data_IF_160082089423
#
_entry.id   IF_160082089423
#
_cell.length_a   1.000
_cell.length_b   1.000
_cell.length_c   1.000
_cell.angle_alpha   90.00
_cell.angle_beta   90.00
_cell.angle_gamma   90.00
#
_symmetry.space_group_name_H-M   'P 1'
#
loop_
_entity.id
_entity.type
_entity.pdbx_description
1 polymer ?
#
# COMPACT_ATOMS: atom_id res chain seq x y z
N UNK A 1 -9.61 9.99 10.77
CA UNK A 1 -9.48 8.92 11.25
C UNK A 1 -8.59 8.24 10.68
N UNK A 2 -7.01 8.01 11.21
CA UNK A 2 -5.90 7.25 10.63
C UNK A 2 -5.85 6.15 10.89
N UNK A 3 -6.27 4.58 9.59
CA UNK A 3 -6.02 3.21 9.89
C UNK A 3 -4.91 3.13 9.46
N UNK A 4 -4.37 2.26 11.28
CA UNK A 4 -2.55 1.54 10.80
C UNK A 4 -3.71 0.28 10.19
N UNK A 5 -2.61 -0.51 9.31
CA UNK A 5 -3.16 -0.84 8.08
C UNK A 5 -1.76 -2.01 8.11
N UNK A 6 -1.77 -3.20 8.50
CA UNK A 6 -0.25 -4.19 8.46
C UNK A 6 -1.01 -4.87 6.92
N UNK A 7 0.82 -5.05 6.37
CA UNK A 7 1.21 -5.43 5.60
C UNK A 7 2.07 -6.93 5.51
N UNK A 8 1.42 -7.52 4.22
CA UNK A 8 2.22 -8.90 4.12
C UNK A 8 2.88 -8.68 2.57
N UNK A 9 3.78 -9.22 2.33
CA UNK A 9 4.46 -9.37 1.24
C UNK A 9 4.41 -11.06 1.01
N UNK A 10 3.82 -11.33 0.08
CA UNK A 10 3.97 -13.10 -0.70
C UNK A 10 5.01 -13.25 -1.81
N UNK A 11 5.91 -13.87 -1.43
CA UNK A 11 6.67 -14.85 -2.66
C UNK A 11 6.98 -15.96 -2.44
N UNK A 12 6.65 -16.84 -3.27
CA UNK A 12 6.94 -18.55 -3.39
C UNK A 12 5.57 -18.96 -1.77
N UNK A 13 5.06 -18.62 -2.04
CA UNK A 13 3.87 -18.39 -0.68
C UNK A 13 4.24 -18.11 0.62
N UNK A 14 5.57 -17.68 0.83
CA UNK A 14 6.46 -17.17 2.05
C UNK A 14 5.76 -15.70 2.73
N UNK A 15 5.76 -15.49 3.51
CA UNK A 15 5.75 -13.61 4.59
C UNK A 15 7.63 -13.28 3.91
N UNK A 16 7.68 -12.06 3.16
CA UNK A 16 8.72 -11.37 2.71
C UNK A 16 8.22 -10.01 2.87
N UNK A 17 9.92 -9.40 3.30
CA UNK A 17 10.03 -8.38 3.21
C UNK A 17 11.65 -7.99 1.90
N UNK A 18 11.03 -7.03 1.32
CA UNK A 18 12.09 -6.60 0.20
C UNK A 18 13.21 -5.13 1.04
N UNK A 19 14.48 -5.18 0.69
CA UNK A 19 14.93 -3.68 0.66
C UNK A 19 15.07 -3.01 0.03
N UNK A 20 14.11 -1.46 0.16
CA UNK A 20 13.65 -0.73 -1.14
C UNK A 20 13.45 -1.44 -2.61
N UNK A 21 12.56 -2.39 -2.63
CA UNK A 21 12.14 -3.02 -3.59
C UNK A 21 12.91 -4.19 -3.80
N UNK A 22 14.32 -4.60 -3.76
CA UNK A 22 14.98 -5.31 -4.34
C UNK A 22 14.70 -6.89 -4.04
N UNK A 23 15.01 -7.23 -5.28
CA UNK A 23 14.79 -9.09 -5.13
C UNK A 23 15.60 -10.10 -4.55
N UNK A 24 16.54 -9.33 -5.01
CA UNK A 24 17.66 -9.93 -4.25
C UNK A 24 18.06 -9.73 -2.88
N UNK A 25 17.82 -8.58 -2.25
CA UNK A 25 17.84 -8.08 -1.13
C UNK A 25 16.45 -8.40 0.09
N UNK A 26 16.08 -9.59 -0.07
CA UNK A 26 15.16 -10.24 0.76
C UNK A 26 15.59 -10.80 1.89
N UNK A 27 14.58 -10.55 2.80
CA UNK A 27 14.14 -11.00 4.22
C UNK A 27 13.08 -11.95 4.05
N UNK A 28 13.27 -13.11 4.68
CA UNK A 28 11.78 -14.54 4.76
C UNK A 28 11.63 -14.53 6.35
N UNK A 29 10.33 -14.50 6.42
CA UNK A 29 10.07 -14.79 8.31
C UNK A 29 9.62 -15.66 8.27
N UNK A 30 9.82 -16.69 9.55
CA UNK A 30 8.63 -17.76 9.72
C UNK A 30 7.58 -17.23 10.31
N UNK A 31 6.50 -16.83 9.76
CA UNK A 31 5.06 -16.51 9.80
C UNK A 31 4.14 -17.41 8.61
N UNK A 32 3.37 -18.19 8.73
CA UNK A 32 2.34 -18.32 7.50
C UNK A 32 1.54 -17.28 7.33
N UNK A 33 1.26 -17.17 6.06
CA UNK A 33 0.90 -15.61 5.42
C UNK A 33 -0.63 -15.69 6.65
N UNK A 34 -1.47 -16.94 6.44
CA UNK A 34 -3.32 -16.95 7.13
C UNK A 34 -3.00 -16.40 8.58
N UNK A 35 -2.31 -17.51 9.00
CA UNK A 35 -1.79 -17.53 10.84
C UNK A 35 -1.64 -15.55 11.42
N UNK A 36 -0.67 -15.15 10.22
CA UNK A 36 0.10 -13.83 10.38
C UNK A 36 -1.30 -12.92 10.52
N UNK A 37 -2.00 -13.06 9.29
CA UNK A 37 -3.37 -11.92 9.09
C UNK A 37 -4.16 -12.19 10.06
N UNK A 38 -4.57 -13.91 11.01
CA UNK A 38 -5.48 -13.45 11.88
C UNK A 38 -4.95 -13.00 12.99
N UNK A 39 -3.41 -13.32 13.25
CA UNK A 39 -2.93 -12.32 14.56
C UNK A 39 -2.89 -11.13 14.20
N UNK A 40 -3.32 -10.24 13.35
CA UNK A 40 -3.42 -8.94 12.83
C UNK A 40 -4.74 -8.55 13.43
N UNK A 41 -5.81 -9.62 12.96
CA UNK A 41 -7.56 -9.51 12.92
C UNK A 41 -7.56 -9.16 14.53
N UNK A 42 -6.90 -10.60 15.64
CA UNK A 42 -7.01 -10.48 16.71
C UNK A 42 -6.33 -9.28 17.85
N UNK A 43 -5.07 -8.82 17.21
CA UNK A 43 -4.85 -7.26 17.74
C UNK A 43 -5.84 -6.25 17.34
N UNK A 44 -6.76 -6.39 16.41
CA UNK A 44 -7.73 -5.39 16.23
C UNK A 44 -7.77 -4.63 14.99
N UNK A 45 -6.71 -5.14 14.15
CA UNK A 45 -6.95 -4.69 12.51
C UNK A 45 -8.03 -4.86 12.06
N UNK A 46 -8.56 -3.86 11.50
CA UNK A 46 -9.83 -4.09 10.49
C UNK A 46 -9.46 -3.92 9.17
N UNK A 47 -8.25 -3.64 8.40
CA UNK A 47 -7.87 -4.01 6.69
C UNK A 47 -6.67 -4.48 7.09
N UNK A 48 -6.03 -5.43 6.44
CA UNK A 48 -4.74 -5.96 5.83
C UNK A 48 -4.53 -5.41 4.10
N UNK A 49 -3.28 -5.17 3.93
CA UNK A 49 -2.95 -4.69 2.51
C UNK A 49 -1.59 -6.22 2.37
N UNK A 50 -1.70 -6.29 1.01
CA UNK A 50 -1.31 -7.90 0.97
C UNK A 50 -0.81 -7.45 -0.69
N UNK A 51 0.26 -7.84 -0.85
CA UNK A 51 1.34 -7.92 -2.25
C UNK A 51 1.75 -8.95 -2.75
N UNK A 52 1.54 -9.56 -3.79
CA UNK A 52 1.91 -10.79 -4.66
C UNK A 52 3.42 -10.23 -5.60
N UNK A 53 4.34 -10.88 -4.95
CA UNK A 53 5.56 -10.36 -5.36
C UNK A 53 5.87 -10.90 -6.68
N UNK A 54 5.58 -12.04 -6.37
CA UNK A 54 5.65 -12.93 -7.71
C UNK A 54 4.70 -12.49 -8.78
N UNK A 55 3.32 -12.29 -8.43
CA UNK A 55 2.38 -11.93 -9.59
C UNK A 55 3.17 -10.47 -10.10
N UNK A 56 3.76 -9.62 -9.25
CA UNK A 56 4.26 -7.69 -9.80
C UNK A 56 5.36 -8.34 -10.66
N UNK A 57 6.38 -9.47 -10.53
CA UNK A 57 7.27 -9.99 -12.04
C UNK A 57 6.77 -10.30 -12.45
N UNK A 58 5.98 -11.93 -12.91
CA UNK A 58 5.41 -12.61 -14.06
C UNK A 58 4.22 -11.70 -14.21
N UNK A 59 3.55 -10.79 -13.39
CA UNK A 59 2.33 -10.63 -14.72
C UNK A 59 0.96 -11.65 -13.94
N UNK A 60 1.66 -12.89 -13.72
CA UNK A 60 0.58 -13.98 -13.21
C UNK A 60 0.27 -13.76 -11.29
N UNK A 61 -1.14 -14.24 -11.18
CA UNK A 61 -1.70 -14.01 -9.57
C UNK A 61 -0.77 -15.11 -9.31
N UNK A 62 0.32 -15.63 -8.63
CA UNK A 62 1.39 -16.79 -8.69
C UNK A 62 0.55 -16.93 -6.94
N UNK A 63 0.66 -16.56 -6.11
CA UNK A 63 -0.40 -16.55 -4.60
C UNK A 63 -1.62 -15.97 -4.55
N UNK A 64 -2.41 -16.14 -5.48
CA UNK A 64 -3.77 -15.86 -5.34
C UNK A 64 -4.49 -17.08 -4.75
N UNK A 65 -4.21 -18.70 -4.28
CA UNK A 65 -4.48 -19.68 -3.45
C UNK A 65 -4.40 -18.63 -2.27
N UNK A 66 -2.98 -18.63 -1.54
CA UNK A 66 -2.78 -17.65 -0.25
C UNK A 66 -3.70 -16.63 0.14
N UNK A 67 -3.83 -15.75 -1.05
CA UNK A 67 -4.89 -14.47 -1.09
C UNK A 67 -6.01 -14.70 -0.34
N UNK A 68 -6.80 -15.93 -1.48
CA UNK A 68 -8.28 -16.54 -0.97
C UNK A 68 -8.39 -16.49 0.26
N UNK A 69 -7.55 -17.41 0.45
CA UNK A 69 -7.50 -17.85 2.14
C UNK A 69 -7.00 -16.96 3.21
N UNK A 70 -6.88 -16.17 3.38
CA UNK A 70 -6.17 -14.43 4.08
C UNK A 70 -7.80 -13.89 4.05
N UNK A 71 -8.24 -13.51 2.84
CA UNK A 71 -9.57 -13.17 2.40
C UNK A 71 -10.81 -13.40 3.00
N UNK A 72 -10.66 -14.99 2.96
CA UNK A 72 -11.82 -15.84 3.56
C UNK A 72 -12.15 -16.20 5.13
N UNK A 73 -10.77 -16.16 5.57
CA UNK A 73 -10.26 -16.71 6.58
C UNK A 73 -10.03 -15.62 7.92
N UNK A 74 -9.91 -14.35 7.66
CA UNK A 74 -8.81 -13.69 9.04
C UNK A 74 -9.80 -12.57 9.29
N UNK A 75 -11.67 -12.42 8.91
CA UNK A 75 -11.96 -11.55 9.29
C UNK A 75 -11.56 -10.03 8.75
N UNK A 76 -10.48 -9.52 8.37
CA UNK A 76 -10.21 -8.17 7.67
C UNK A 76 -11.00 -8.28 6.39
N UNK A 77 -11.07 -6.57 6.15
CA UNK A 77 -10.79 -5.76 4.91
C UNK A 77 -9.53 -6.24 4.43
N UNK A 78 -9.63 -6.62 3.47
CA UNK A 78 -7.86 -6.79 2.14
C UNK A 78 -8.36 -6.02 1.04
N UNK A 79 -7.09 -5.52 1.22
CA UNK A 79 -6.57 -4.42 -0.32
C UNK A 79 -5.45 -5.63 -0.62
N UNK A 80 -5.35 -6.03 -1.90
CA UNK A 80 -4.03 -6.51 -2.20
C UNK A 80 -3.71 -5.73 -4.03
N UNK A 81 -2.55 -6.27 -4.31
CA UNK A 81 -1.78 -5.95 -5.15
C UNK A 81 -1.13 -6.68 -5.71
N UNK A 82 -0.32 -6.27 -6.70
CA UNK A 82 1.05 -7.34 -7.63
C UNK A 82 0.40 -8.21 -9.13
N UNK A 83 1.23 -7.81 -10.04
CA UNK A 83 0.70 -8.21 -10.74
C UNK A 83 -0.69 -7.65 -11.81
N UNK A 84 -1.16 -6.76 -11.65
CA UNK A 84 -2.27 -6.27 -12.17
C UNK A 84 -1.68 -5.80 -13.76
N UNK A 85 -2.06 -5.87 -14.90
CA UNK A 85 -1.59 -5.12 -16.06
C UNK A 85 -3.30 -5.25 -17.18
N UNK A 86 -4.03 -5.33 -16.53
CA UNK A 86 -5.52 -5.66 -17.28
C UNK A 86 -6.71 -5.41 -16.53
N UNK A 87 -7.63 -5.08 -17.01
CA UNK A 87 -8.93 -5.41 -16.02
C UNK A 87 -9.43 -6.96 -15.65
N UNK A 88 -9.56 -7.76 -16.42
CA UNK A 88 -9.11 -8.62 -15.79
C UNK A 88 -8.31 -9.13 -14.67
N UNK A 89 -7.59 -8.64 -14.79
CA UNK A 89 -6.82 -8.78 -12.99
C UNK A 89 -7.18 -8.45 -12.28
N UNK A 90 -8.31 -6.98 -12.50
CA UNK A 90 -8.83 -6.39 -11.55
C UNK A 90 -10.37 -7.13 -11.30
N UNK A 91 -10.70 -8.13 -11.57
CA UNK A 91 -12.36 -8.98 -11.91
C UNK A 91 -11.42 -10.04 -11.13
N UNK A 92 -10.40 -10.46 -11.25
CA UNK A 92 -9.47 -12.28 -10.74
C UNK A 92 -9.46 -11.50 -9.34
N UNK A 93 -9.52 -10.42 -8.92
CA UNK A 93 -8.96 -9.96 -7.74
C UNK A 93 -9.91 -9.77 -6.49
N UNK A 94 -11.37 -9.26 -7.11
CA UNK A 94 -12.51 -8.72 -6.19
C UNK A 94 -13.28 -10.51 -6.31
N UNK A 95 -13.22 -10.52 -7.47
CA UNK A 95 -13.59 -12.21 -7.41
C UNK A 95 -12.76 -13.01 -6.29
N UNK A 96 -11.99 -13.02 -5.91
CA UNK A 96 -11.23 -13.60 -5.03
C UNK A 96 -11.59 -13.18 -3.61
N UNK A 97 -12.75 -12.40 -3.45
CA UNK A 97 -13.23 -11.61 -2.23
C UNK A 97 -12.01 -10.62 -1.73
N UNK A 98 -11.19 -9.64 -2.32
CA UNK A 98 -10.85 -8.77 -2.15
C UNK A 98 -11.04 -7.61 -2.12
N UNK A 99 -11.62 -6.44 -1.10
CA UNK A 99 -12.44 -5.86 -0.84
C UNK A 99 -11.89 -4.36 -1.62
N UNK A 100 -10.24 -4.18 -1.77
CA UNK A 100 -9.92 -3.22 -2.36
C UNK A 100 -8.68 -3.71 -3.83
N UNK A 101 -8.63 -3.40 -4.79
CA UNK A 101 -7.57 -3.87 -5.52
C UNK A 101 -6.24 -2.47 -5.64
N UNK A 102 -5.24 -2.82 -5.58
CA UNK A 102 -3.64 -2.25 -5.12
C UNK A 102 -3.66 -1.97 -7.00
N UNK A 103 -3.64 -0.60 -7.67
CA UNK A 103 -3.35 -0.86 -8.63
C UNK A 103 -2.30 0.42 -9.24
N UNK A 104 -1.12 -0.74 -9.44
CA UNK A 104 0.56 0.33 -8.89
C UNK A 104 1.16 0.58 -10.79
N UNK A 105 1.98 0.19 -11.33
CA UNK A 105 2.59 0.38 -12.80
C UNK A 105 1.68 0.81 -13.87
N UNK A 106 0.43 0.17 -13.79
CA UNK A 106 -0.54 0.26 -14.94
C UNK A 106 -1.24 1.71 -14.77
N UNK A 107 -1.01 2.56 -13.21
CA UNK A 107 -1.82 3.50 -13.20
C UNK A 107 -1.09 5.11 -13.80
N UNK A 108 0.09 4.29 -13.70
CA UNK A 108 1.37 5.32 -13.96
C UNK A 108 1.32 5.39 -15.96
N UNK A 109 1.29 4.18 -16.37
CA UNK A 109 1.15 4.08 -18.18
C UNK A 109 -0.25 4.04 -18.61
N UNK A 110 -0.75 3.17 -18.09
CA UNK A 110 -2.19 3.77 -18.86
C UNK A 110 -3.41 4.58 -17.81
N UNK A 111 -3.34 5.60 -17.48
CA UNK A 111 -3.69 6.53 -16.66
C UNK A 111 -5.67 6.26 -17.10
N UNK A 112 -6.00 6.10 -18.14
CA UNK A 112 -6.94 6.26 -19.04
C UNK A 112 -8.02 4.88 -18.82
N UNK A 113 -7.27 4.09 -18.29
CA UNK A 113 -7.78 2.85 -18.42
C UNK A 113 -8.10 2.26 -17.15
N UNK A 114 -7.16 2.74 -16.40
CA UNK A 114 -7.37 3.12 -14.51
C UNK A 114 -8.75 3.71 -14.11
N UNK A 115 -8.88 5.05 -15.00
CA UNK A 115 -9.45 5.70 -14.54
C UNK A 115 -11.14 5.27 -15.20
N UNK A 116 -11.20 4.49 -15.92
CA UNK A 116 -12.35 3.75 -16.32
C UNK A 116 -12.38 2.63 -15.40
N UNK A 117 -11.62 1.95 -15.04
CA UNK A 117 -11.84 0.97 -13.83
C UNK A 117 -12.52 1.69 -12.32
N UNK A 118 -11.99 2.37 -12.33
CA UNK A 118 -12.54 3.37 -11.24
C UNK A 118 -14.17 3.68 -11.41
N UNK A 119 -14.58 4.07 -12.06
CA UNK A 119 -15.54 4.48 -13.07
C UNK A 119 -16.97 3.05 -12.74
N UNK A 120 -16.43 1.91 -13.45
CA UNK A 120 -16.77 0.91 -13.26
C UNK A 120 -16.69 -0.11 -12.08
N UNK A 121 -15.67 0.18 -11.00
CA UNK A 121 -15.82 -0.85 -9.90
C UNK A 121 -16.10 0.04 -8.78
N UNK A 122 -16.04 1.47 -9.03
CA UNK A 122 -16.39 1.96 -7.39
C UNK A 122 -15.14 2.69 -7.23
N UNK A 123 -15.36 3.49 -6.84
CA UNK A 123 -13.49 4.79 -6.07
C UNK A 123 -13.43 3.85 -4.78
N UNK A 124 -14.12 3.78 -3.90
CA UNK A 124 -13.86 2.91 -2.52
C UNK A 124 -13.30 1.61 -3.39
N UNK A 125 -13.47 0.70 -4.33
CA UNK A 125 -12.64 -0.61 -4.61
C UNK A 125 -11.78 -0.52 -5.26
N UNK A 126 -11.06 0.73 -5.81
CA UNK A 126 -9.93 0.70 -6.64
C UNK A 126 -8.35 1.75 -5.27
N UNK A 127 -7.35 1.38 -5.62
CA UNK A 127 -6.51 1.95 -4.22
C UNK A 127 -5.35 2.14 -5.40
N UNK A 128 -4.57 4.06 -5.85
CA UNK A 128 -3.72 3.63 -6.89
C UNK A 128 -2.50 4.20 -5.91
N UNK A 129 -1.61 2.68 -6.47
CA UNK A 129 -0.54 2.97 -5.69
C UNK A 129 0.68 3.73 -6.47
N UNK A 130 0.65 4.89 -6.24
CA UNK A 130 1.94 5.35 -7.13
C UNK A 130 3.03 5.85 -6.17
N UNK A 131 4.01 4.74 -6.03
CA UNK A 131 5.34 4.91 -5.66
C UNK A 131 6.29 6.24 -6.21
N UNK A 132 7.06 6.45 -5.31
CA UNK A 132 7.55 7.83 -5.48
C UNK A 132 8.84 7.76 -5.12
N UNK A 133 9.63 9.30 -5.62
CA UNK A 133 11.37 9.51 -5.45
C UNK A 133 11.13 10.53 -5.57
N UNK A 134 12.20 11.45 -4.89
CA UNK A 134 12.21 13.16 -5.22
C UNK A 134 13.66 12.83 -5.83
N UNK A 135 13.47 13.54 -7.20
CA UNK A 135 14.66 14.12 -7.86
C UNK A 135 14.33 15.01 -8.98
N UNK A 136 15.38 15.72 -9.27
CA UNK A 136 15.49 16.86 -9.83
C UNK A 136 14.34 18.23 -9.42
N UNK A 137 14.27 18.25 -8.21
CA UNK A 137 12.97 18.76 -8.21
C UNK A 137 11.35 18.46 -8.22
N UNK A 138 11.09 17.44 -8.24
CA UNK A 138 10.14 16.75 -8.78
C UNK A 138 9.86 15.15 -8.17
N UNK A 139 8.37 15.06 -7.50
CA UNK A 139 8.01 13.80 -7.07
C UNK A 139 7.90 12.45 -8.67
N UNK A 140 9.18 11.68 -9.26
CA UNK A 140 9.16 11.32 -10.11
C UNK A 140 8.61 10.08 -9.44
N UNK A 141 7.75 9.28 -10.78
CA UNK A 141 6.77 7.89 -10.68
C UNK A 141 7.59 6.87 -11.25
N UNK A 142 8.67 6.01 -10.79
CA UNK A 142 8.80 4.93 -11.21
C UNK A 142 8.41 4.31 -11.36
N UNK A 143 7.80 3.19 -12.86
CA UNK A 143 7.45 1.90 -13.28
C UNK A 143 8.57 0.90 -13.32
N UNK A 144 7.86 -0.90 -13.47
CA UNK A 144 8.11 -1.97 -13.81
C UNK A 144 8.98 -2.55 -12.50
N UNK A 145 8.80 -1.75 -11.12
CA UNK A 145 9.30 -2.54 -9.64
C UNK A 145 10.16 -1.44 -9.48
N UNK A 146 10.36 -0.33 -10.21
CA UNK A 146 11.08 0.65 -9.42
C UNK A 146 12.49 0.71 -10.28
N UNK A 147 12.25 -0.07 -11.87
CA UNK A 147 13.52 -0.03 -12.77
C UNK A 147 13.54 0.91 -13.66
N UNK A 148 11.98 1.13 -14.03
CA UNK A 148 11.66 2.31 -15.18
C UNK A 148 11.49 3.71 -14.82
N UNK A 149 11.91 4.78 -15.47
CA UNK A 149 11.85 5.88 -14.95
C UNK A 149 11.03 6.03 -16.12
N UNK A 150 9.66 7.36 -15.54
CA UNK A 150 8.55 7.28 -16.34
C UNK A 150 8.68 9.12 -16.44
N UNK A 151 8.18 9.74 -17.33
CA UNK A 151 7.67 10.90 -17.87
C UNK A 151 7.05 11.72 -16.92
N UNK A 152 6.19 10.93 -16.56
CA UNK A 152 5.23 11.72 -15.62
C UNK A 152 5.20 11.89 -13.94
N UNK A 153 5.21 12.76 -13.36
CA UNK A 153 5.20 13.07 -11.81
C UNK A 153 4.20 12.73 -11.08
N UNK A 154 3.78 12.78 -10.02
CA UNK A 154 2.80 12.84 -9.00
C UNK A 154 2.17 14.32 -9.08
N UNK A 155 2.70 15.03 -9.46
CA UNK A 155 2.05 16.38 -9.54
C UNK A 155 1.16 16.57 -10.54
N UNK A 156 1.40 15.52 -11.81
CA UNK A 156 0.94 15.39 -13.60
C UNK A 156 -0.64 14.81 -12.99
N UNK A 157 -0.43 13.41 -12.54
CA UNK A 157 -1.33 12.37 -12.05
C UNK A 157 -2.19 12.34 -11.21
N UNK A 158 -1.91 12.86 -9.88
CA UNK A 158 -3.13 12.89 -8.94
C UNK A 158 -4.21 14.22 -9.26
N UNK A 159 -4.24 15.51 -10.09
CA UNK A 159 -4.77 16.13 -10.60
C UNK A 159 -6.01 15.63 -11.09
N UNK A 160 -5.33 14.91 -12.41
CA UNK A 160 -6.30 13.50 -13.82
C UNK A 160 -6.62 12.58 -12.19
N UNK A 161 -6.71 12.17 -11.63
CA UNK A 161 -7.21 10.92 -10.99
C UNK A 161 -8.60 11.40 -9.91
N UNK A 162 -7.80 12.66 -9.35
CA UNK A 162 -9.03 13.34 -8.69
C UNK A 162 -9.95 13.75 -9.89
N UNK A 163 -10.04 14.04 -10.71
CA UNK A 163 -10.87 14.56 -12.15
C UNK A 163 -11.74 13.06 -12.51
N UNK A 164 -10.89 12.14 -12.08
CA UNK A 164 -11.38 10.91 -12.94
C UNK A 164 -12.49 10.28 -11.24
N UNK A 165 -12.56 10.64 -10.51
CA UNK A 165 -13.24 10.24 -9.40
C UNK A 165 -12.17 9.58 -8.58
N UNK A 166 -11.13 9.32 -8.05
CA UNK A 166 -10.34 8.35 -7.60
C UNK A 166 -10.76 8.88 -5.77
N UNK A 167 -10.57 7.80 -5.17
CA UNK A 167 -10.83 7.78 -3.81
C UNK A 167 -9.71 7.91 -2.57
N UNK A 168 -8.89 6.68 -2.92
CA UNK A 168 -7.96 5.79 -2.17
C UNK A 168 -6.48 6.27 -2.64
N UNK A 169 -5.58 6.71 -2.62
CA UNK A 169 -3.87 6.52 -2.73
C UNK A 169 -3.04 6.16 -1.52
N UNK A 170 -2.37 4.71 -2.27
CA UNK A 170 -1.27 4.42 -1.15
C UNK A 170 -0.10 5.51 -2.34
N UNK A 171 0.92 6.03 -0.95
CA UNK A 171 1.88 6.69 -1.82
C UNK A 171 3.10 6.00 -1.10
N UNK A 172 4.04 6.00 -1.34
CA UNK A 172 5.27 5.11 -0.97
C UNK A 172 6.59 5.92 -1.42
N UNK A 173 7.38 6.49 -0.26
CA UNK A 173 8.81 6.80 -0.42
C UNK A 173 9.41 5.82 -0.29
N UNK A 174 9.93 5.20 -2.13
CA UNK A 174 11.09 3.65 -2.28
C UNK A 174 11.89 4.24 -1.96
N UNK A 175 12.79 5.42 -1.68
CA UNK A 175 14.06 5.55 -0.74
C UNK A 175 13.94 4.84 0.42
N UNK A 176 12.81 5.23 1.32
CA UNK A 176 12.85 5.07 2.42
C UNK A 176 11.85 3.82 2.85
N UNK A 177 11.33 2.90 2.01
CA UNK A 177 11.20 1.80 1.89
C UNK A 177 12.11 0.58 2.42
N UNK A 178 11.45 -0.32 3.11
CA UNK A 178 12.29 -1.19 4.03
C UNK A 178 13.24 -0.91 5.09
N UNK A 179 13.33 0.43 4.94
CA UNK A 179 14.56 1.39 5.26
C UNK A 179 14.75 1.20 7.07
N UNK A 180 13.06 1.43 7.32
CA UNK A 180 13.42 1.76 9.17
C UNK A 180 14.13 3.16 9.58
N UNK A 181 14.08 4.08 8.60
CA UNK A 181 14.71 5.47 8.66
C UNK A 181 14.02 6.65 9.10
N UNK A 182 12.81 6.13 9.74
CA UNK A 182 11.14 7.10 9.21
C UNK A 182 10.44 7.56 7.81
N UNK A 183 9.26 7.89 8.34
CA UNK A 183 8.65 8.30 6.65
C UNK A 183 8.70 9.66 6.39
N UNK A 184 8.35 9.89 5.06
CA UNK A 184 9.11 11.00 4.54
C UNK A 184 7.51 11.74 4.55
N UNK A 185 7.75 12.83 5.43
CA UNK A 185 6.56 13.59 6.23
C UNK A 185 6.42 14.55 5.04
N UNK A 186 7.49 15.15 4.44
CA UNK A 186 7.35 15.85 3.60
C UNK A 186 6.76 15.63 2.22
N UNK A 187 7.00 14.37 2.01
CA UNK A 187 5.57 13.58 0.56
C UNK A 187 4.38 14.19 0.94
N UNK A 188 3.95 13.37 2.17
CA UNK A 188 2.67 13.59 2.51
C UNK A 188 1.93 14.73 2.75
N UNK A 189 3.00 15.98 3.09
CA UNK A 189 2.18 17.39 3.25
C UNK A 189 2.17 18.23 1.88
N UNK A 190 3.01 17.65 0.43
CA UNK A 190 2.77 17.56 -0.61
C UNK A 190 1.65 17.38 -1.09
N UNK A 191 1.83 16.37 -1.08
CA UNK A 191 0.31 15.13 -1.41
C UNK A 191 -1.27 15.88 -0.82
N UNK A 192 -1.15 16.03 0.45
CA UNK A 192 -2.36 17.11 0.57
C UNK A 192 -2.54 18.13 0.37
N UNK A 193 -1.68 18.91 0.25
CA UNK A 193 -1.61 20.43 -0.44
C UNK A 193 -2.24 20.16 -2.00
N UNK A 194 -1.80 18.87 -2.68
CA UNK A 194 -1.92 18.97 -4.35
C UNK A 194 -3.31 18.03 -4.57
N UNK A 195 -3.75 17.28 -3.76
CA UNK A 195 -4.91 16.51 -3.78
C UNK A 195 -5.86 15.79 -2.25
N UNK A 196 -6.08 17.50 -1.84
CA UNK A 196 -6.93 17.21 -0.33
C UNK A 196 -8.08 16.54 -0.52
N UNK A 197 -8.20 15.56 -1.43
CA UNK A 197 -9.83 14.54 -1.38
C UNK A 197 -9.84 13.69 -1.26
N UNK A 198 -8.15 13.26 -1.50
CA UNK A 198 -8.08 11.44 -1.85
C UNK A 198 -7.43 11.33 -0.17
N UNK A 199 -7.88 10.18 0.00
CA UNK A 199 -7.51 9.34 0.92
C UNK A 199 -6.38 8.30 1.08
N UNK A 200 -5.69 9.45 1.47
CA UNK A 200 -4.01 9.05 1.62
C UNK A 200 -3.56 7.89 2.33
N UNK A 201 -2.93 6.79 1.81
CA UNK A 201 -2.46 5.63 2.71
C UNK A 201 -0.68 5.88 2.82
N UNK A 202 0.01 6.29 3.65
CA UNK A 202 1.29 6.36 3.78
C UNK A 202 2.26 5.24 4.00
N UNK A 203 3.31 4.72 2.79
CA UNK A 203 4.12 4.00 2.94
C UNK A 203 5.73 3.87 2.89
N UNK A 204 6.19 2.90 3.39
CA UNK A 204 7.88 3.45 3.28
C UNK A 204 8.07 3.95 4.77
N UNK A 205 9.07 3.27 5.48
CA UNK A 205 9.68 4.17 6.12
C UNK A 205 9.74 3.51 7.79
N UNK A 206 8.65 3.27 7.86
CA UNK A 206 7.97 3.12 9.73
C UNK A 206 8.91 2.13 10.29
N UNK A 207 9.06 3.61 11.48
CA UNK A 207 10.22 2.71 12.37
C UNK A 207 9.74 2.33 14.15
N UNK A 208 9.03 3.43 14.43
CA UNK A 208 8.70 3.64 15.62
C UNK A 208 6.64 3.88 15.91
N UNK A 209 6.26 3.80 17.13
CA UNK A 209 5.39 4.42 16.87
C UNK A 209 4.87 5.79 16.96
N UNK A 210 6.45 6.67 17.23
CA UNK A 210 6.79 8.15 17.31
C UNK A 210 6.60 8.40 15.63
N UNK A 211 6.13 7.35 14.88
CA UNK A 211 6.61 8.10 13.30
C UNK A 211 5.07 7.50 12.71
N UNK A 212 4.10 6.16 13.61
CA UNK A 212 2.96 6.03 13.02
C UNK A 212 1.81 7.36 13.75
N UNK A 213 2.17 8.07 15.10
CA UNK A 213 1.75 9.18 15.33
C UNK A 213 2.13 10.57 14.52
N UNK A 214 3.15 10.82 14.65
CA UNK A 214 3.69 11.99 13.44
C UNK A 214 2.61 11.82 12.42
N UNK A 215 2.40 10.64 11.09
CA UNK A 215 1.62 10.71 10.46
C UNK A 215 0.27 10.89 10.22
N UNK A 216 -0.12 10.27 11.88
CA UNK A 216 -1.81 10.30 11.91
C UNK A 216 -2.57 12.05 11.91
N UNK A 217 -1.15 13.01 13.25
CA UNK A 217 -0.89 14.03 12.90
C UNK A 217 -1.35 15.15 11.94
N UNK A 218 -0.87 14.17 10.62
CA UNK A 218 -0.41 14.79 9.25
C UNK A 218 -2.00 14.50 8.63
N UNK A 219 -3.24 14.20 9.42
CA UNK A 219 -4.78 13.86 8.74
C UNK A 219 -4.35 12.39 7.49
N UNK A 220 -3.34 11.65 7.46
CA UNK A 220 -3.24 10.49 6.23
C UNK A 220 -4.60 9.20 6.82
N UNK A 221 -5.15 9.37 5.88
CA UNK A 221 -5.77 8.26 6.09
C UNK A 221 -5.49 6.66 6.47
N UNK A 222 -4.26 6.42 5.90
CA UNK A 222 -4.03 5.19 6.53
C UNK A 222 -2.46 5.08 7.14
N UNK A 223 -1.55 4.25 7.52
CA UNK A 223 -0.59 4.07 7.59
C UNK A 223 -0.07 2.76 7.10
N UNK A 224 0.53 1.99 6.23
CA UNK A 224 1.26 0.72 5.74
C UNK A 224 2.46 0.32 6.96
N UNK A 225 1.98 -0.61 7.81
CA UNK A 225 2.65 -0.96 8.91
C UNK A 225 3.71 -2.64 8.17
N UNK A 226 4.56 -2.45 7.57
CA UNK A 226 5.70 -3.56 7.01
C UNK A 226 5.97 -4.42 8.32
N UNK A 227 7.48 -3.71 7.33
CA UNK A 227 9.15 -4.54 8.40
C UNK A 227 9.07 -4.01 10.53
N UNK A 228 8.14 -2.97 10.58
CA UNK A 228 8.22 -2.58 11.65
C UNK A 228 7.25 -3.92 12.28
N UNK A 229 6.63 -4.10 11.98
CA UNK A 229 5.80 -5.24 13.07
C UNK A 229 6.16 -6.48 12.86
N UNK A 230 6.58 -6.80 11.41
CA UNK A 230 7.02 -8.41 11.41
C UNK A 230 8.99 -8.50 12.70
N UNK A 231 9.22 -7.18 12.48
CA UNK A 231 10.40 -7.22 13.48
C UNK A 231 9.96 -7.20 14.82
N UNK A 232 8.82 -7.17 15.06
CA UNK A 232 8.29 -6.90 16.46
C UNK A 232 8.54 -5.64 17.56
N UNK A 233 8.88 -4.15 16.71
CA UNK A 233 8.98 -3.14 17.25
C UNK A 233 8.26 -2.53 18.02
N UNK A 234 6.94 -3.15 17.52
CA UNK A 234 5.70 -2.49 18.46
C UNK A 234 4.54 -3.56 17.95
N UNK A 235 3.44 -3.67 18.63
CA UNK A 235 2.41 -4.37 18.26
C UNK A 235 1.53 -3.68 17.56
N UNK A 236 0.23 -4.35 16.74
CA UNK A 236 -0.74 -3.63 16.09
C UNK A 236 -1.52 -3.27 17.22
N UNK A 237 -1.96 -3.78 18.16
CA UNK A 237 -2.59 -3.06 19.38
C UNK A 237 -2.09 -1.45 19.87
N UNK A 238 -0.91 -1.78 20.09
CA UNK A 238 -0.23 -0.27 20.57
C UNK A 238 -0.11 0.83 19.27
N UNK A 239 0.14 0.61 17.56
CA UNK A 239 -0.39 1.26 16.85
C UNK A 239 -1.17 2.06 16.48
N UNK A 240 -2.98 0.99 16.82
CA UNK A 240 -4.05 1.30 16.97
C UNK A 240 -4.61 2.28 18.17
N UNK A 241 -3.74 2.41 19.15
CA UNK A 241 -3.82 3.12 20.55
C UNK A 241 -3.20 4.29 20.13
N UNK A 242 -2.35 4.60 19.17
CA UNK A 242 -1.32 5.95 19.25
C UNK A 242 -2.16 6.75 17.91
N UNK A 243 -3.26 6.12 16.73
CA UNK A 243 -3.57 6.94 15.90
C UNK A 243 -4.90 7.08 16.17
N UNK A 244 -5.65 6.25 17.77
CA UNK A 244 -6.75 6.61 18.00
C UNK A 244 -6.79 7.92 18.75
N UNK A 245 -5.63 8.30 19.59
CA UNK A 245 -5.27 9.74 20.63
C UNK A 245 -5.23 10.38 19.68
N UNK A 246 -4.30 10.53 18.14
CA UNK A 246 -3.99 11.72 17.42
C UNK A 246 -5.15 11.85 16.93
N UNK A 247 -5.70 10.81 16.33
CA UNK A 247 -7.70 11.47 16.03
C UNK A 247 -8.55 12.73 17.04
N UNK A 248 -8.40 11.81 18.07
CA UNK A 248 -8.78 12.57 19.37
C UNK A 248 -8.14 14.30 19.55
N UNK A 249 -7.34 14.39 19.02
CA UNK A 249 -6.16 15.59 19.79
C UNK A 249 -6.38 16.53 18.18
N UNK A 250 -7.20 16.30 16.85
CA UNK A 250 -7.02 16.98 15.88
C UNK A 250 -8.82 17.62 15.77
#
# INVERSE_FOLDING_TARGET
MTLPIPAIDLRDGKVVRLFKGDYEQQTTFAFEPVELARRYAADGATWLHVVDLDGARSGQFENLPTLMAIAASAGLAVQAGGGIRDEEGVRRLLDAGVARVVVGSIAIREPEAVAAWIGRYGAERIVLALDTRFRDGAWRLPSAGWTAEEPRTLDDLLPFYMAAGARHLLCTDIDRDGTMTGPNTALYRHVAAIAPTLRVQASGGVRSLADVTGLALQGVAGVILGRALLQGEFSMADALAVTARADAAC
#
